data_IF_920564743410
#
_entry.id   IF_920564743410
#
_cell.length_a   1.000
_cell.length_b   1.000
_cell.length_c   1.000
_cell.angle_alpha   90.00
_cell.angle_beta   90.00
_cell.angle_gamma   90.00
#
_symmetry.space_group_name_H-M   'P 1'
#
loop_
_entity.id
_entity.type
_entity.pdbx_description
1 polymer ?
#
# COMPACT_ATOMS: atom_id res chain seq x y z
N UNK A 1 0.99 -0.68 4.46
CA UNK A 1 -0.34 -0.98 3.83
C UNK A 1 -0.64 -2.33 4.63
N UNK A 2 0.27 -3.43 4.32
CA UNK A 2 -0.40 -4.30 5.28
C UNK A 2 -1.00 -4.32 6.71
N UNK A 3 -0.02 -3.64 7.55
CA UNK A 3 -0.85 -2.98 8.55
C UNK A 3 -1.77 -2.25 8.10
N UNK A 4 -2.48 -1.38 7.78
CA UNK A 4 -3.64 -0.49 7.47
C UNK A 4 -4.79 -1.12 7.06
N UNK A 5 -4.24 -2.20 5.95
CA UNK A 5 -5.27 -3.36 5.50
C UNK A 5 -5.72 -4.24 6.89
N UNK A 6 -4.93 -4.31 8.08
CA UNK A 6 -5.25 -5.30 9.25
C UNK A 6 -6.48 -4.12 9.80
N UNK A 7 -5.85 -3.02 10.16
CA UNK A 7 -6.43 -2.48 11.24
C UNK A 7 -7.76 -1.43 10.70
N UNK A 8 -7.72 -1.37 9.16
CA UNK A 8 -8.82 -0.88 8.53
C UNK A 8 -8.49 0.69 7.93
N UNK A 9 -8.73 1.00 7.36
CA UNK A 9 -8.26 2.51 6.77
C UNK A 9 -8.73 3.69 7.22
N UNK A 10 -7.77 4.63 7.57
CA UNK A 10 -8.13 5.19 8.90
C UNK A 10 -8.14 5.61 10.26
N UNK A 11 -7.44 4.48 10.73
CA UNK A 11 -7.47 4.18 12.13
C UNK A 11 -5.43 4.53 11.95
N UNK A 12 -5.61 5.63 12.09
CA UNK A 12 -3.61 5.95 11.95
C UNK A 12 -3.02 6.30 13.15
N UNK A 13 -3.70 6.48 14.39
CA UNK A 13 -3.06 6.89 15.20
C UNK A 13 -3.16 5.12 16.25
N UNK A 14 -3.29 4.16 15.55
CA UNK A 14 -3.24 2.49 15.83
C UNK A 14 -2.46 2.24 15.04
N UNK A 15 -2.16 2.66 13.96
CA UNK A 15 -1.14 2.08 12.67
C UNK A 15 0.64 3.05 13.47
N UNK A 16 0.21 4.04 14.07
CA UNK A 16 1.00 4.69 14.63
C UNK A 16 2.03 4.63 15.80
N UNK A 17 0.87 3.36 16.72
CA UNK A 17 0.93 2.66 17.96
C UNK A 17 1.49 1.31 17.34
N UNK A 18 1.18 0.58 16.52
CA UNK A 18 1.91 -0.57 15.46
C UNK A 18 3.51 -0.46 15.22
N UNK A 19 3.75 0.94 15.18
CA UNK A 19 4.72 1.29 14.50
C UNK A 19 6.24 1.05 15.95
N UNK A 20 5.62 1.86 17.23
CA UNK A 20 6.00 1.95 18.17
C UNK A 20 6.54 0.78 18.76
N UNK A 21 5.68 -0.24 19.20
CA UNK A 21 5.29 -1.12 19.60
C UNK A 21 6.40 -2.41 19.03
N UNK A 22 6.14 -2.50 17.36
CA UNK A 22 7.17 -3.34 16.68
C UNK A 22 8.75 -3.41 16.91
N UNK A 23 9.27 -4.44 17.20
CA UNK A 23 10.70 -4.40 17.42
C UNK A 23 11.21 -4.04 15.77
N UNK A 24 10.56 -4.76 15.28
CA UNK A 24 11.35 -4.50 13.74
C UNK A 24 11.98 -2.91 13.17
N UNK A 25 11.47 -2.03 13.75
CA UNK A 25 10.84 -0.49 13.79
C UNK A 25 11.80 -0.17 15.21
N UNK A 26 12.47 -0.84 15.92
CA UNK A 26 13.39 -0.26 17.01
C UNK A 26 13.93 0.79 17.40
N UNK A 27 14.65 0.76 16.26
CA UNK A 27 16.04 1.59 15.54
C UNK A 27 15.37 2.46 14.37
N UNK A 28 14.38 2.94 13.86
CA UNK A 28 13.78 4.05 12.94
C UNK A 28 13.12 5.04 13.44
N UNK A 29 13.71 5.27 13.72
CA UNK A 29 13.41 7.27 14.26
C UNK A 29 12.66 7.67 13.68
N UNK A 30 12.74 7.98 11.66
CA UNK A 30 12.39 8.23 11.42
C UNK A 30 10.58 7.58 11.10
N UNK A 31 10.70 6.35 10.73
CA UNK A 31 8.79 6.22 11.11
C UNK A 31 8.25 6.31 12.35
N UNK A 32 9.36 6.59 13.20
CA UNK A 32 8.38 6.34 14.37
C UNK A 32 8.14 8.54 15.12
N UNK A 33 8.82 9.31 14.17
CA UNK A 33 8.51 10.49 14.29
C UNK A 33 7.12 10.84 13.37
N UNK A 34 7.14 10.41 12.43
CA UNK A 34 6.03 10.93 11.76
C UNK A 34 4.51 11.26 12.41
N UNK A 35 3.57 12.30 11.94
CA UNK A 35 2.82 12.90 12.24
C UNK A 35 1.62 11.69 11.39
N UNK A 36 0.43 11.19 12.54
CA UNK A 36 -0.56 10.62 12.03
C UNK A 36 -1.17 10.96 10.19
N UNK A 37 -1.28 12.54 10.39
CA UNK A 37 -1.17 13.06 8.82
C UNK A 37 -0.32 12.80 8.02
N UNK A 38 0.94 12.80 8.58
CA UNK A 38 2.09 12.51 7.01
C UNK A 38 1.73 10.37 7.17
N UNK A 39 1.97 10.07 7.46
CA UNK A 39 0.94 8.45 7.75
C UNK A 39 -0.33 8.17 6.89
N UNK A 40 -1.13 8.79 7.38
CA UNK A 40 -1.68 9.18 6.15
C UNK A 40 -1.70 9.80 4.54
N UNK A 41 -1.37 10.23 4.34
CA UNK A 41 -0.72 11.13 3.23
C UNK A 41 0.13 10.12 2.71
N UNK A 42 1.11 9.28 3.19
CA UNK A 42 1.84 8.57 2.58
C UNK A 42 1.32 6.92 2.32
N UNK A 43 0.06 6.75 3.08
CA UNK A 43 -0.28 5.42 2.94
C UNK A 43 -1.66 5.52 1.51
N UNK A 44 -2.41 7.18 1.48
CA UNK A 44 -3.33 7.45 -0.02
C UNK A 44 -2.24 7.32 -1.19
N UNK A 45 -0.89 7.90 -1.04
CA UNK A 45 -0.08 7.77 -1.86
C UNK A 45 0.19 6.45 -2.50
N UNK A 46 0.45 5.23 -1.73
CA UNK A 46 0.67 4.44 -2.00
C UNK A 46 -0.36 3.07 -2.31
N UNK A 47 -1.40 3.84 -1.93
CA UNK A 47 -2.88 3.32 -2.38
C UNK A 47 -2.83 3.34 -4.06
N UNK A 48 -2.84 4.44 -4.02
CA UNK A 48 -2.78 5.11 -5.82
C UNK A 48 -1.90 4.43 -6.33
N UNK A 49 -0.67 4.41 -6.01
CA UNK A 49 0.50 3.41 -6.94
C UNK A 49 -0.10 2.46 -6.86
N UNK A 50 -0.61 1.38 -5.92
CA UNK A 50 -0.98 -0.28 -6.07
C UNK A 50 -2.21 -0.01 -7.04
N UNK A 51 -3.27 0.93 -6.76
CA UNK A 51 -4.17 0.75 -7.80
C UNK A 51 -4.54 0.95 -9.36
N UNK A 52 -3.26 1.88 -9.52
CA UNK A 52 -2.77 2.10 -11.15
C UNK A 52 -1.47 0.59 -11.56
N UNK A 53 -0.61 -0.01 -10.55
CA UNK A 53 -0.25 -1.30 -10.90
C UNK A 53 -1.16 -2.10 -11.45
N UNK A 54 -2.23 -2.48 -10.60
CA UNK A 54 -3.26 -3.20 -10.50
C UNK A 54 -3.64 -3.14 -12.05
N UNK A 55 -4.43 -1.45 -12.69
CA UNK A 55 -5.11 -1.27 -14.01
C UNK A 55 -4.00 -1.55 -14.89
N UNK A 56 -2.57 -1.58 -14.72
CA UNK A 56 -1.96 -1.98 -15.98
C UNK A 56 -1.71 -3.45 -15.83
N UNK A 57 -1.41 -4.38 -14.85
CA UNK A 57 -1.63 -5.96 -15.14
C UNK A 57 -2.82 -6.13 -15.62
N UNK A 58 -4.22 -5.80 -15.38
CA UNK A 58 -5.18 -5.90 -16.02
C UNK A 58 -5.11 -5.85 -16.94
N UNK A 59 -5.24 -4.47 -17.75
CA UNK A 59 -5.02 -4.00 -19.21
C UNK A 59 -3.90 -4.90 -20.15
N UNK A 60 -2.61 -5.42 -19.46
CA UNK A 60 -2.03 -6.54 -19.84
C UNK A 60 -2.70 -8.03 -20.15
N UNK A 61 -3.08 -8.46 -19.22
CA UNK A 61 -4.02 -9.70 -18.77
C UNK A 61 -4.71 -9.95 -20.03
N UNK A 62 -5.54 -8.50 -20.35
CA UNK A 62 -6.70 -8.30 -21.14
C UNK A 62 -5.95 -8.20 -22.70
N UNK A 63 -5.08 -7.94 -23.13
CA UNK A 63 -4.42 -7.64 -24.35
C UNK A 63 -3.76 -9.08 -24.33
N UNK A 64 -2.76 -9.82 -23.60
CA UNK A 64 -2.85 -11.40 -23.96
C UNK A 64 -3.67 -12.15 -24.09
N UNK A 65 -5.10 -12.07 -23.69
CA UNK A 65 -5.95 -12.97 -24.01
C UNK A 65 -6.42 -12.60 -24.97
N UNK A 66 -6.51 -11.30 -25.72
CA UNK A 66 -6.96 -11.03 -27.51
C UNK A 66 -6.02 -11.49 -28.45
N UNK A 67 -4.64 -11.44 -28.05
CA UNK A 67 -3.64 -11.82 -28.83
C UNK A 67 -3.47 -13.21 -28.60
N UNK A 68 -3.79 -14.19 -27.98
CA UNK A 68 -3.69 -15.46 -28.12
C UNK A 68 -5.23 -15.82 -28.65
N UNK A 69 -6.35 -15.13 -28.37
CA UNK A 69 -7.50 -15.63 -29.32
C UNK A 69 -7.15 -15.81 -31.12
N UNK A 70 -6.45 -14.45 -31.12
CA UNK A 70 -6.47 -13.72 -32.37
C UNK A 70 -5.29 -14.93 -33.53
N UNK A 71 -4.08 -15.53 -32.37
CA UNK A 71 -3.28 -16.63 -32.67
C UNK A 71 -3.72 -18.04 -32.90
N UNK A 72 -5.09 -18.27 -32.63
CA UNK A 72 -5.92 -19.46 -32.72
C UNK A 72 -6.82 -19.01 -34.20
#
# INVERSE_FOLDING_TARGET
LCMVHKLGYGNWDELKAAFRMSPLFRFDWFVKSRTTQELARRCDTLIRLVEKENQELDERERQARKDKKLAK
#
